data_IF_014561061570
#
_entry.id   IF_014561061570
#
_cell.length_a   1.000
_cell.length_b   1.000
_cell.length_c   1.000
_cell.angle_alpha   90.00
_cell.angle_beta   90.00
_cell.angle_gamma   90.00
#
_symmetry.space_group_name_H-M   'P 1'
#
loop_
_entity.id
_entity.type
_entity.pdbx_description
1 polymer ?
#
# COMPACT_ATOMS: atom_id res chain seq x y z
N UNK A 1 -20.30 -11.51 3.45
CA UNK A 1 -21.08 -9.90 4.47
C UNK A 1 -21.03 -9.08 3.01
N UNK A 2 -22.13 -8.66 2.60
CA UNK A 2 -22.67 -7.61 1.60
C UNK A 2 -22.37 -6.38 2.11
N UNK A 3 -21.21 -6.09 2.89
CA UNK A 3 -20.54 -4.62 3.70
C UNK A 3 -20.31 -3.69 2.50
N UNK A 4 -19.39 -4.20 1.48
CA UNK A 4 -18.48 -3.87 0.28
C UNK A 4 -19.68 -2.81 -0.20
N UNK A 5 -19.49 -1.61 -0.63
CA UNK A 5 -19.60 -0.59 -1.21
C UNK A 5 -19.57 -0.94 -2.76
N UNK A 6 -21.05 -1.26 -3.54
CA UNK A 6 -21.40 -2.06 -4.84
C UNK A 6 -20.65 -1.06 -5.73
N UNK A 7 -20.49 0.41 -6.12
CA UNK A 7 -19.81 0.95 -6.68
C UNK A 7 -18.05 1.07 -6.99
N UNK A 8 -17.59 0.63 -5.11
CA UNK A 8 -16.17 0.26 -5.11
C UNK A 8 -16.02 -0.89 -6.04
N UNK A 9 -16.52 -1.68 -5.53
CA UNK A 9 -16.48 -3.11 -5.79
C UNK A 9 -16.45 -3.45 -7.51
N UNK A 10 -17.46 -2.39 -7.82
CA UNK A 10 -17.75 -2.54 -9.49
C UNK A 10 -16.15 -1.91 -10.12
N UNK A 11 -15.47 -1.14 -9.67
CA UNK A 11 -14.85 0.07 -10.64
C UNK A 11 -13.06 -0.72 -10.39
N UNK A 12 -13.17 -2.05 -8.86
CA UNK A 12 -12.28 -2.92 -8.87
C UNK A 12 -12.48 -3.51 -9.90
N UNK A 13 -13.15 -4.62 -10.08
CA UNK A 13 -13.48 -5.84 -11.02
C UNK A 13 -13.43 -5.25 -12.20
N UNK A 14 -13.91 -4.33 -12.90
CA UNK A 14 -14.16 -3.44 -14.28
C UNK A 14 -12.47 -3.45 -14.87
N UNK A 15 -11.70 -2.64 -13.78
CA UNK A 15 -10.26 -2.07 -14.29
C UNK A 15 -9.59 -2.86 -13.61
N UNK A 16 -9.54 -4.08 -12.82
CA UNK A 16 -8.37 -5.64 -12.58
C UNK A 16 -7.83 -5.62 -13.83
N UNK A 17 -8.04 -5.98 -15.04
CA UNK A 17 -7.67 -6.62 -15.99
C UNK A 17 -6.71 -5.64 -16.34
N UNK A 18 -7.25 -4.75 -17.02
CA UNK A 18 -6.39 -3.43 -17.60
C UNK A 18 -4.91 -2.81 -16.63
N UNK A 19 -5.33 -3.09 -15.81
CA UNK A 19 -4.34 -2.13 -14.25
C UNK A 19 -3.37 -3.55 -14.92
N UNK A 20 -3.87 -4.65 -14.78
CA UNK A 20 -2.43 -5.64 -14.84
C UNK A 20 -1.92 -5.74 -15.80
N UNK A 21 -2.34 -5.65 -17.07
CA UNK A 21 -1.40 -5.54 -18.04
C UNK A 21 -0.99 -4.15 -17.98
N UNK A 22 -1.38 -3.07 -17.40
CA UNK A 22 -0.24 -1.82 -17.52
C UNK A 22 1.02 -2.43 -16.81
N UNK A 23 0.95 -2.85 -15.35
CA UNK A 23 2.06 -3.37 -14.59
C UNK A 23 2.67 -4.85 -15.63
N UNK A 24 2.52 -5.35 -16.23
CA UNK A 24 3.19 -6.73 -17.32
C UNK A 24 4.03 -5.62 -18.29
N UNK A 25 3.29 -4.52 -18.80
CA UNK A 25 4.10 -3.58 -19.64
C UNK A 25 5.00 -2.86 -19.11
N UNK A 26 4.74 -2.76 -18.16
CA UNK A 26 5.83 -1.78 -16.85
C UNK A 26 7.15 -2.79 -17.19
N UNK A 27 6.83 -4.22 -17.07
CA UNK A 27 7.82 -4.99 -17.07
C UNK A 27 7.78 -6.02 -15.94
N UNK A 28 6.85 -5.87 -15.25
CA UNK A 28 6.54 -7.29 -14.30
C UNK A 28 6.10 -8.21 -14.82
N UNK A 29 6.71 -9.47 -14.59
CA UNK A 29 7.10 -10.85 -14.80
C UNK A 29 6.15 -11.52 -13.51
N UNK A 30 4.92 -11.94 -13.79
CA UNK A 30 4.10 -12.73 -13.16
C UNK A 30 4.50 -14.03 -13.60
N UNK A 31 4.73 -15.32 -12.37
CA UNK A 31 4.60 -16.93 -12.91
C UNK A 31 3.96 -17.31 -13.49
N UNK A 32 4.66 -17.69 -14.65
CA UNK A 32 4.12 -18.80 -16.09
C UNK A 32 4.56 -20.13 -16.31
N UNK A 33 3.86 -20.92 -16.65
CA UNK A 33 4.00 -22.19 -17.30
C UNK A 33 3.64 -21.84 -18.58
N UNK A 34 4.44 -22.07 -19.88
CA UNK A 34 4.38 -22.36 -21.33
C UNK A 34 3.63 -20.99 -21.50
N UNK A 35 4.07 -19.97 -21.18
CA UNK A 35 3.61 -18.53 -21.51
C UNK A 35 2.43 -18.45 -21.17
N UNK A 36 1.80 -19.27 -20.32
CA UNK A 36 0.49 -18.62 -19.89
C UNK A 36 0.88 -18.46 -18.22
N UNK A 37 0.11 -16.89 -18.13
CA UNK A 37 0.08 -16.28 -16.87
C UNK A 37 -0.73 -17.80 -15.63
N UNK A 38 0.36 -18.14 -14.40
CA UNK A 38 -0.35 -18.86 -13.13
C UNK A 38 -1.25 -18.18 -12.80
N UNK A 39 -2.49 -18.55 -12.05
CA UNK A 39 -3.73 -18.44 -11.67
C UNK A 39 -3.76 -19.37 -10.34
N UNK A 40 -3.99 -18.53 -9.28
CA UNK A 40 -4.29 -19.50 -8.04
C UNK A 40 -5.78 -19.21 -7.24
N UNK A 41 -5.54 -20.05 -6.25
CA UNK A 41 -6.86 -19.60 -5.34
C UNK A 41 -6.30 -19.76 -4.22
N UNK A 42 -6.33 -18.68 -3.32
CA UNK A 42 -6.88 -18.71 -1.84
C UNK A 42 -7.99 -19.05 -1.16
N UNK A 43 -7.51 -18.67 0.15
CA UNK A 43 -9.07 -19.19 0.85
C UNK A 43 -9.90 -18.28 0.86
N UNK A 44 -11.37 -18.95 0.64
CA UNK A 44 -12.66 -18.20 0.52
C UNK A 44 -12.74 -17.84 -0.74
N UNK A 45 -12.33 -17.82 -1.97
CA UNK A 45 -12.13 -18.02 -3.45
C UNK A 45 -12.63 -19.09 -3.89
N UNK A 46 -14.02 -18.81 -4.56
CA UNK A 46 -14.06 -19.66 -5.24
C UNK A 46 -13.67 -20.21 -6.92
N UNK A 47 -12.88 -18.95 -7.24
CA UNK A 47 -12.13 -19.31 -8.40
C UNK A 47 -10.23 -18.58 -8.46
N UNK A 48 -9.91 -19.29 -9.36
CA UNK A 48 -8.22 -18.90 -9.27
C UNK A 48 -8.75 -17.84 -9.90
N UNK A 49 -7.62 -17.06 -9.55
CA UNK A 49 -7.37 -15.45 -9.87
C UNK A 49 -6.55 -14.48 -9.10
N UNK A 50 -5.85 -15.30 -8.61
CA UNK A 50 -4.36 -14.25 -7.73
C UNK A 50 -3.30 -14.50 -8.78
N UNK A 51 -2.68 -13.33 -9.01
CA UNK A 51 -1.03 -13.87 -9.81
C UNK A 51 -0.14 -13.70 -8.52
N UNK A 52 0.89 -14.07 -9.04
CA UNK A 52 1.95 -14.04 -8.27
C UNK A 52 3.29 -13.87 -9.12
N UNK A 53 4.04 -13.42 -8.11
CA UNK A 53 5.42 -12.75 -8.84
C UNK A 53 6.57 -13.26 -7.78
N UNK A 54 7.38 -14.67 -8.36
CA UNK A 54 8.05 -14.69 -7.84
C UNK A 54 7.73 -15.66 -6.28
N UNK A 55 6.76 -16.45 -6.37
CA UNK A 55 5.85 -17.25 -5.57
C UNK A 55 5.19 -15.97 -4.93
N UNK A 56 5.74 -16.23 -3.48
CA UNK A 56 4.81 -15.39 -2.34
C UNK A 56 5.59 -14.01 -1.83
N UNK A 57 7.01 -13.75 -3.22
CA UNK A 57 7.48 -12.61 -2.98
C UNK A 57 6.81 -11.68 -3.62
N UNK A 58 5.58 -11.69 -4.42
CA UNK A 58 4.71 -9.88 -5.06
C UNK A 58 5.34 -9.45 -4.88
N UNK A 59 4.59 -8.64 -3.94
CA UNK A 59 4.77 -7.38 -2.95
C UNK A 59 6.24 -7.12 -3.60
N UNK A 60 7.56 -7.45 -3.31
CA UNK A 60 8.65 -7.38 -3.18
C UNK A 60 9.17 -7.03 -4.57
N UNK A 61 8.61 -7.62 -5.53
CA UNK A 61 9.14 -7.69 -6.48
C UNK A 61 8.40 -6.53 -8.18
N UNK A 62 7.00 -6.34 -7.45
CA UNK A 62 6.26 -5.28 -8.34
C UNK A 62 7.06 -3.72 -7.37
N UNK A 63 6.99 -3.65 -6.22
CA UNK A 63 7.55 -2.57 -5.63
C UNK A 63 9.12 -2.08 -6.34
N UNK A 64 9.83 -3.61 -6.40
CA UNK A 64 11.32 -2.80 -6.66
C UNK A 64 11.19 -2.38 -8.12
N UNK A 65 10.68 -3.19 -8.92
CA UNK A 65 10.55 -2.82 -10.65
C UNK A 65 9.36 -1.24 -10.40
N UNK A 66 8.67 -0.52 -9.82
CA UNK A 66 7.84 0.63 -10.21
C UNK A 66 9.01 1.88 -9.60
N UNK A 67 9.97 1.19 -8.45
CA UNK A 67 10.73 1.90 -8.01
C UNK A 67 12.10 2.02 -8.94
N UNK A 68 12.51 1.04 -9.34
CA UNK A 68 13.69 1.39 -10.56
C UNK A 68 13.05 2.08 -11.29
N UNK A 69 12.17 2.00 -11.75
CA UNK A 69 11.06 3.57 -12.65
C UNK A 69 11.05 4.59 -12.24
N UNK A 70 11.47 5.14 -11.50
CA UNK A 70 11.11 6.67 -10.66
C UNK A 70 12.12 6.77 -10.66
N UNK A 71 13.36 5.94 -10.27
CA UNK A 71 14.83 6.37 -9.33
C UNK A 71 15.49 7.35 -10.34
N UNK A 72 15.32 7.63 -11.74
CA UNK A 72 15.94 7.77 -12.70
C UNK A 72 15.57 9.49 -13.16
N UNK A 73 14.13 9.62 -12.72
CA UNK A 73 13.33 10.46 -13.20
C UNK A 73 13.50 11.59 -12.48
N UNK A 74 13.91 12.53 -12.91
CA UNK A 74 14.65 13.93 -12.93
C UNK A 74 13.56 14.86 -12.15
N UNK A 75 12.30 14.59 -12.47
CA UNK A 75 11.38 15.18 -11.47
C UNK A 75 10.91 14.85 -10.70
N UNK A 76 11.23 13.87 -10.28
CA UNK A 76 10.79 12.79 -9.03
C UNK A 76 12.02 12.72 -7.37
N UNK A 77 11.49 13.25 -6.81
CA UNK A 77 12.74 12.89 -5.07
C UNK A 77 12.14 11.98 -4.61
N UNK A 78 12.43 11.05 -4.21
CA UNK A 78 12.64 10.20 -3.41
C UNK A 78 13.29 10.17 -1.99
N UNK A 79 12.70 10.37 -0.88
CA UNK A 79 13.16 10.39 0.42
C UNK A 79 12.80 9.46 1.53
N UNK A 80 14.20 8.63 1.29
CA UNK A 80 14.21 7.43 2.27
C UNK A 80 13.90 7.50 3.66
N UNK A 81 13.79 6.68 4.75
CA UNK A 81 13.81 6.76 6.26
C UNK A 81 13.63 7.99 6.85
N UNK A 82 11.79 8.76 6.02
CA UNK A 82 11.44 10.00 6.69
C UNK A 82 9.85 9.55 7.45
N UNK A 83 10.14 9.81 7.93
CA UNK A 83 8.78 9.80 9.11
C UNK A 83 7.60 10.83 9.44
N UNK A 84 6.42 10.34 8.35
CA UNK A 84 5.36 11.41 8.53
C UNK A 84 4.79 11.35 9.96
N UNK A 85 4.75 12.54 10.36
CA UNK A 85 4.57 13.27 11.89
C UNK A 85 2.93 13.70 11.30
N UNK A 86 2.94 14.88 10.38
CA UNK A 86 1.30 15.47 10.40
C UNK A 86 1.15 16.06 9.41
N UNK A 87 -0.02 16.45 8.75
CA UNK A 87 -0.25 16.96 7.67
C UNK A 87 -0.32 18.45 7.90
N UNK A 88 -0.59 19.08 7.54
CA UNK A 88 -0.08 21.04 7.14
C UNK A 88 -1.73 21.34 6.51
N UNK A 89 -2.34 22.06 7.24
CA UNK A 89 -3.43 22.18 6.57
C UNK A 89 -3.67 24.21 6.64
N UNK A 90 -4.10 24.91 5.91
CA UNK A 90 -4.45 26.18 5.77
C UNK A 90 -5.95 26.20 5.37
N UNK A 91 -6.85 26.48 6.74
CA UNK A 91 -8.29 26.35 6.92
C UNK A 91 -8.61 24.50 6.52
N UNK A 92 -9.82 24.70 5.47
CA UNK A 92 -10.14 23.19 4.81
C UNK A 92 -9.31 22.48 3.67
N UNK A 93 -7.78 23.20 3.53
CA UNK A 93 -7.00 22.78 2.83
C UNK A 93 -5.73 22.30 2.87
N UNK A 94 -5.40 21.27 2.62
CA UNK A 94 -3.97 20.57 2.89
C UNK A 94 -2.76 21.38 2.04
N UNK A 95 -1.48 21.84 2.86
CA UNK A 95 -0.38 22.66 2.27
C UNK A 95 0.50 21.91 2.10
N UNK A 96 0.87 21.02 2.96
CA UNK A 96 2.27 20.38 2.93
C UNK A 96 2.18 19.06 3.91
N UNK A 97 3.40 18.79 4.22
CA UNK A 97 3.16 17.91 5.53
C UNK A 97 4.53 17.66 6.47
N UNK A 98 4.95 17.62 7.66
CA UNK A 98 5.55 17.75 8.62
C UNK A 98 6.26 16.36 8.39
N UNK A 99 7.47 16.25 8.34
CA UNK A 99 7.80 14.80 8.19
C UNK A 99 9.48 14.58 8.96
N UNK A 100 9.90 14.15 9.69
CA UNK A 100 11.11 13.56 10.70
C UNK A 100 12.62 12.31 9.57
N UNK A 101 12.96 13.23 9.46
CA UNK A 101 14.42 12.57 8.41
C UNK A 101 15.05 11.80 9.73
N UNK A 102 16.06 10.66 9.30
CA UNK A 102 16.25 10.00 9.41
C UNK A 102 17.65 10.24 10.68
N UNK A 103 17.85 11.69 11.21
CA UNK A 103 17.93 12.15 12.48
C UNK A 103 17.17 12.63 13.49
N UNK A 104 15.48 12.74 13.50
CA UNK A 104 14.81 13.00 14.17
C UNK A 104 14.71 14.91 14.05
N UNK A 105 15.38 14.69 12.95
CA UNK A 105 15.50 16.62 12.13
C UNK A 105 13.82 16.79 11.88
N UNK A 106 12.95 17.85 12.33
CA UNK A 106 11.58 18.12 11.41
C UNK A 106 12.10 18.53 9.96
N UNK A 107 11.38 18.39 9.13
CA UNK A 107 11.14 18.84 7.76
C UNK A 107 10.05 19.45 7.36
N UNK A 108 9.78 20.30 6.94
CA UNK A 108 8.44 21.10 6.15
C UNK A 108 8.52 20.73 4.45
N UNK A 109 7.07 20.40 4.31
CA UNK A 109 7.56 19.93 2.27
C UNK A 109 6.07 20.87 2.10
N UNK A 110 6.11 21.52 1.36
CA UNK A 110 4.79 22.04 0.70
C UNK A 110 4.55 21.73 -0.49
N UNK A 111 3.18 21.35 -0.57
CA UNK A 111 2.47 20.70 -1.72
C UNK A 111 1.21 21.34 -2.10
N UNK A 112 1.15 21.30 -3.46
CA UNK A 112 -0.20 21.53 -4.01
C UNK A 112 -1.19 20.17 -3.42
N UNK A 113 -0.39 19.25 -3.41
CA UNK A 113 -1.80 18.23 -3.39
C UNK A 113 -0.48 17.12 -2.78
N UNK A 114 -1.33 16.12 -1.53
CA UNK A 114 -1.27 15.11 -1.25
C UNK A 114 -2.02 14.40 -1.32
N UNK A 115 -0.97 13.14 -1.58
CA UNK A 115 -1.47 11.76 -1.77
C UNK A 115 -0.81 10.60 -0.79
N UNK A 116 -1.58 10.34 0.36
CA UNK A 116 -1.51 9.46 1.54
C UNK A 116 -1.94 7.69 0.86
N UNK A 117 -0.38 7.31 0.76
CA UNK A 117 -0.49 5.56 0.67
C UNK A 117 0.41 4.70 1.75
N UNK A 118 -0.18 5.05 2.85
CA UNK A 118 0.94 4.42 4.24
C UNK A 118 0.55 3.56 4.40
N UNK A 119 0.09 2.91 3.52
CA UNK A 119 -0.86 1.40 4.53
C UNK A 119 -1.86 1.42 5.20
N UNK A 120 -1.65 0.22 6.17
CA UNK A 120 -2.84 0.53 7.73
C UNK A 120 -1.89 0.01 8.63
N UNK A 121 -2.82 -0.54 9.57
CA UNK A 121 -2.27 -0.17 11.17
C UNK A 121 -1.84 -1.98 11.81
N UNK A 122 -1.62 -2.51 10.58
CA UNK A 122 -1.13 -3.88 11.16
C UNK A 122 -0.01 -4.38 12.32
N UNK A 123 1.03 -3.17 12.49
CA UNK A 123 1.92 -3.39 13.47
C UNK A 123 1.39 -2.76 14.06
N UNK A 124 0.68 -2.32 14.83
CA UNK A 124 -0.27 -1.90 16.28
C UNK A 124 -0.53 -2.92 17.08
N UNK A 125 -0.64 -4.43 16.42
CA UNK A 125 -0.81 -5.97 17.25
C UNK A 125 0.95 -6.23 16.98
N UNK A 126 0.83 -7.22 18.33
CA UNK A 126 2.28 -7.49 18.74
C UNK A 126 2.86 -8.80 17.67
N UNK A 127 1.86 -9.73 17.03
CA UNK A 127 2.32 -10.51 16.31
C UNK A 127 1.60 -9.79 14.75
N UNK A 128 2.26 -10.19 13.50
CA UNK A 128 1.85 -9.47 12.78
C UNK A 128 2.64 -9.72 11.60
N UNK A 129 2.08 -9.99 10.69
CA UNK A 129 3.12 -10.61 9.52
C UNK A 129 3.08 -9.19 8.07
N UNK A 130 2.46 -8.14 8.97
CA UNK A 130 2.94 -6.77 8.30
C UNK A 130 4.41 -6.24 8.12
N UNK A 131 5.08 -5.13 7.22
CA UNK A 131 6.07 -4.81 7.09
C UNK A 131 6.58 -3.98 8.37
N UNK A 132 7.27 -3.69 9.25
CA UNK A 132 7.76 -2.80 10.31
C UNK A 132 7.09 -1.82 9.97
N UNK A 133 6.99 -1.35 9.03
CA UNK A 133 6.41 0.37 8.72
C UNK A 133 4.94 0.68 8.91
N UNK A 134 4.08 -0.60 8.74
CA UNK A 134 2.64 -0.34 9.03
C UNK A 134 2.24 -0.32 10.28
N UNK A 135 2.17 1.13 10.70
CA UNK A 135 2.00 1.59 12.40
C UNK A 135 0.87 2.22 11.69
N UNK A 136 0.27 2.86 11.45
CA UNK A 136 -0.93 3.08 11.34
C UNK A 136 -0.16 5.29 10.70
N UNK A 137 0.90 5.77 10.85
CA UNK A 137 0.91 6.70 11.04
C UNK A 137 0.31 7.66 10.28
N UNK A 138 0.01 7.41 8.96
CA UNK A 138 -0.90 8.13 7.79
C UNK A 138 -2.24 8.31 8.10
N UNK A 139 -2.89 7.21 8.80
CA UNK A 139 -3.78 7.23 9.29
C UNK A 139 -4.35 8.47 11.08
N UNK A 140 -3.67 8.40 11.53
CA UNK A 140 -3.63 9.02 13.01
C UNK A 140 -3.14 10.57 12.20
N UNK A 141 -2.32 10.92 11.22
CA UNK A 141 -2.33 12.08 10.76
C UNK A 141 -3.61 12.98 9.82
N UNK A 142 -3.85 11.76 9.20
CA UNK A 142 -5.36 12.49 8.50
C UNK A 142 -6.42 12.37 9.63
N UNK A 143 -6.02 11.47 10.86
CA UNK A 143 -7.38 12.22 11.74
C UNK A 143 -7.55 13.46 12.06
N UNK A 144 -5.74 13.77 12.35
CA UNK A 144 -5.56 15.36 13.05
C UNK A 144 -5.86 16.52 12.44
N UNK A 145 -5.78 16.23 10.55
CA UNK A 145 -5.92 16.86 9.45
C UNK A 145 -7.79 17.17 9.87
N UNK A 146 -8.49 16.36 9.80
CA UNK A 146 -9.94 16.32 10.05
C UNK A 146 -11.09 15.57 8.72
N UNK A 147 -9.79 14.28 8.56
CA UNK A 147 -10.03 13.90 7.23
C UNK A 147 -11.06 12.68 8.09
N UNK A 148 -11.90 12.65 7.17
CA UNK A 148 -12.77 11.52 7.89
C UNK A 148 -12.45 10.01 7.41
N UNK A 149 -12.11 8.91 8.53
CA UNK A 149 -11.75 7.89 8.77
C UNK A 149 -12.98 6.71 8.62
N UNK A 150 -12.93 5.39 7.92
CA UNK A 150 -13.86 4.97 8.23
C UNK A 150 -13.68 3.02 7.85
N UNK A 151 -14.68 2.41 8.90
CA UNK A 151 -13.92 0.79 8.92
C UNK A 151 -13.07 0.82 9.50
N UNK A 152 -12.44 1.33 10.58
CA UNK A 152 -11.47 1.29 11.64
C UNK A 152 -11.35 -0.21 11.82
N UNK A 153 -12.52 -0.68 12.98
CA UNK A 153 -12.82 -2.22 13.15
C UNK A 153 -12.40 -3.11 12.67
N UNK A 154 -12.12 -2.79 11.04
CA UNK A 154 -12.17 -4.20 9.71
C UNK A 154 -10.35 -4.54 9.82
N UNK A 155 -10.19 -5.22 11.01
CA UNK A 155 -8.87 -5.65 10.87
C UNK A 155 -8.67 -7.24 10.82
N UNK A 156 -7.98 -7.39 9.44
CA UNK A 156 -7.86 -8.97 9.53
C UNK A 156 -6.93 -10.03 10.41
N UNK A 157 -7.47 -10.49 10.31
CA UNK A 157 -6.31 -11.92 11.40
C UNK A 157 -6.15 -13.13 10.64
N UNK A 158 -5.09 -13.37 9.92
CA UNK A 158 -4.57 -14.47 9.60
C UNK A 158 -5.09 -15.89 10.20
N UNK A 159 -5.85 -16.38 10.37
CA UNK A 159 -5.67 -17.95 11.18
C UNK A 159 -4.58 -19.04 11.65
N UNK A 160 -3.73 -19.10 10.11
CA UNK A 160 -2.97 -19.41 9.99
C UNK A 160 -1.32 -18.89 9.95
N UNK A 161 -1.56 -17.43 10.62
CA UNK A 161 0.05 -17.36 10.70
C UNK A 161 1.20 -17.83 11.28
N UNK A 162 2.70 -18.37 11.14
CA UNK A 162 3.16 -19.14 11.84
C UNK A 162 3.51 -18.51 12.71
N UNK A 163 3.45 -18.44 14.26
CA UNK A 163 4.64 -17.48 15.03
C UNK A 163 5.79 -18.48 15.46
N UNK A 164 6.55 -18.08 15.42
CA UNK A 164 8.18 -19.09 15.85
C UNK A 164 8.48 -18.38 16.86
N UNK A 165 8.19 -18.96 18.11
CA UNK A 165 8.87 -18.59 19.61
C UNK A 165 10.57 -18.88 18.88
N UNK A 166 10.68 -17.13 19.16
CA UNK A 166 12.18 -17.09 19.31
C UNK A 166 13.11 -17.14 20.83
#
# INVERSE_FOLDING_TARGET
>A
NMINKSEAVRVLVEEARDNIDNIINMGVKFDSINGRILLTREGGHSKKRILHCGGDATGNHVTKLLYSRISDRSNIRVMNNVFLCDILTKGENAIGVVVLDSKDRPIIIYAKKIVLATGGVGRVFRNSTNAGCITGDGIAAAMRANVEVTDMEFVQFHPTAMVHPS
#
